data_IF_064820639188
#
_entry.id   IF_064820639188
#
_cell.length_a   1.000
_cell.length_b   1.000
_cell.length_c   1.000
_cell.angle_alpha   90.00
_cell.angle_beta   90.00
_cell.angle_gamma   90.00
#
_symmetry.space_group_name_H-M   'P 1'
#
loop_
_entity.id
_entity.type
_entity.pdbx_description
1 polymer ?
#
# COMPACT_ATOMS: atom_id res chain seq x y z
N UNK A 1 -15.62 11.63 9.91
CA UNK A 1 -14.75 10.69 10.17
C UNK A 1 -15.93 9.95 10.85
N UNK A 2 -15.72 8.75 10.74
CA UNK A 2 -16.02 7.09 11.34
C UNK A 2 -14.99 6.57 11.96
N UNK A 3 -15.28 6.77 13.77
CA UNK A 3 -14.59 5.59 14.09
C UNK A 3 -14.74 4.00 14.30
N UNK A 4 -14.46 3.24 13.88
CA UNK A 4 -14.88 1.96 13.90
C UNK A 4 -13.83 0.87 14.20
N UNK A 5 -13.78 0.02 15.23
CA UNK A 5 -12.87 -1.33 15.56
C UNK A 5 -13.17 -2.26 14.19
N UNK A 6 -11.60 -2.57 13.79
CA UNK A 6 -11.41 -3.71 12.86
C UNK A 6 -12.23 -4.77 13.19
N UNK A 7 -12.94 -5.24 12.12
CA UNK A 7 -14.17 -6.17 11.84
C UNK A 7 -13.30 -7.32 11.89
N UNK A 8 -13.70 -8.40 12.69
CA UNK A 8 -12.95 -10.21 13.10
C UNK A 8 -13.90 -11.26 12.81
N UNK A 9 -13.51 -12.11 11.56
CA UNK A 9 -14.31 -13.00 11.12
C UNK A 9 -13.62 -14.26 11.30
N UNK A 10 -14.33 -15.26 11.73
CA UNK A 10 -13.32 -16.99 11.92
C UNK A 10 -14.08 -17.87 10.46
N UNK A 11 -12.96 -18.43 9.50
CA UNK A 11 -13.52 -19.22 8.43
C UNK A 11 -12.93 -20.96 9.01
N UNK A 12 -13.71 -21.75 8.77
CA UNK A 12 -13.46 -22.77 9.70
C UNK A 12 -13.30 -23.60 8.04
N UNK A 13 -11.77 -24.32 7.71
CA UNK A 13 -11.60 -24.71 6.98
C UNK A 13 -12.55 -26.41 6.71
N UNK A 14 -13.04 -26.59 5.96
CA UNK A 14 -13.81 -28.09 5.41
C UNK A 14 -12.12 -29.32 5.71
N UNK A 15 -12.15 -30.26 6.08
CA UNK A 15 -11.48 -31.28 6.53
C UNK A 15 -12.65 -32.79 6.50
N UNK A 16 -11.90 -33.59 5.87
CA UNK A 16 -12.31 -35.13 5.94
C UNK A 16 -11.95 -35.76 7.25
N UNK A 17 -10.37 -35.10 7.12
CA UNK A 17 -9.70 -35.63 8.07
C UNK A 17 -9.73 -35.54 9.94
N UNK A 18 -9.30 -36.39 11.04
CA UNK A 18 -9.64 -36.56 12.05
C UNK A 18 -9.19 -34.99 12.91
N UNK A 19 -10.42 -34.46 13.49
CA UNK A 19 -10.95 -33.27 13.90
C UNK A 19 -10.59 -33.17 15.80
N UNK A 20 -10.20 -31.76 16.22
CA UNK A 20 -10.22 -31.86 17.55
C UNK A 20 -11.89 -31.33 18.25
N UNK A 21 -12.02 -31.59 18.85
CA UNK A 21 -13.45 -31.48 19.63
C UNK A 21 -13.60 -29.92 19.35
N UNK A 22 -14.35 -29.17 18.60
CA UNK A 22 -14.57 -27.67 18.52
C UNK A 22 -16.60 -27.63 18.13
N UNK A 23 -16.43 -26.11 18.75
CA UNK A 23 -17.53 -25.99 18.68
C UNK A 23 -17.98 -24.69 18.13
N UNK A 24 -19.17 -24.70 17.09
CA UNK A 24 -18.97 -23.28 16.37
C UNK A 24 -20.82 -22.94 17.38
N UNK A 25 -20.53 -21.71 17.59
CA UNK A 25 -21.98 -20.66 18.11
C UNK A 25 -22.22 -19.84 17.07
N UNK A 26 -23.90 -19.94 16.63
CA UNK A 26 -23.56 -18.77 15.68
C UNK A 26 -25.12 -17.81 16.53
N UNK A 27 -25.13 -16.79 17.20
CA UNK A 27 -25.62 -16.18 17.82
C UNK A 27 -26.05 -14.93 16.79
N UNK A 28 -27.32 -14.18 16.86
CA UNK A 28 -28.04 -13.24 16.31
C UNK A 28 -27.06 -11.88 16.03
N UNK A 29 -26.40 -11.69 17.07
CA UNK A 29 -25.10 -10.36 17.81
C UNK A 29 -23.55 -11.19 17.38
N UNK A 30 -23.22 -11.92 16.95
CA UNK A 30 -22.13 -12.47 16.70
C UNK A 30 -21.69 -13.94 16.37
N UNK A 31 -20.63 -14.40 16.24
CA UNK A 31 -20.43 -16.21 16.22
C UNK A 31 -19.29 -16.34 17.03
N UNK A 32 -19.24 -17.21 18.07
CA UNK A 32 -17.90 -17.56 18.83
C UNK A 32 -17.50 -19.35 18.31
N UNK A 33 -16.52 -19.23 18.61
CA UNK A 33 -15.73 -20.22 18.00
C UNK A 33 -14.84 -21.29 19.40
N UNK A 34 -15.28 -22.65 20.04
CA UNK A 34 -14.49 -22.94 20.90
C UNK A 34 -13.70 -24.29 20.27
N UNK A 35 -12.49 -24.52 21.23
CA UNK A 35 -11.78 -25.17 20.73
C UNK A 35 -11.55 -25.95 22.42
N UNK A 36 -11.74 -27.73 22.59
CA UNK A 36 -11.73 -28.42 23.67
C UNK A 36 -10.78 -28.86 23.59
N UNK A 37 -9.35 -28.64 24.06
CA UNK A 37 -8.14 -29.62 23.97
C UNK A 37 -7.74 -30.50 25.43
N UNK A 38 -7.85 -31.69 25.30
CA UNK A 38 -8.08 -32.31 26.27
C UNK A 38 -6.68 -32.47 27.10
N UNK A 39 -6.80 -32.81 28.58
CA UNK A 39 -5.70 -33.00 29.11
C UNK A 39 -4.50 -33.95 28.76
N UNK A 40 -3.64 -34.24 28.36
CA UNK A 40 -2.56 -35.35 28.54
C UNK A 40 -2.48 -35.69 29.69
N UNK A 41 -2.53 -36.73 30.19
CA UNK A 41 -2.34 -37.57 31.57
C UNK A 41 -1.21 -38.02 31.65
N UNK A 42 -0.09 -37.66 31.00
CA UNK A 42 1.17 -37.83 31.11
C UNK A 42 1.84 -36.46 31.91
N UNK A 43 1.07 -35.80 31.51
CA UNK A 43 1.56 -34.34 31.88
C UNK A 43 1.67 -34.10 33.83
N UNK A 44 1.68 -35.15 34.37
CA UNK A 44 2.05 -35.04 35.72
C UNK A 44 0.09 -34.66 36.54
N UNK A 45 0.24 -34.67 37.96
CA UNK A 45 -1.19 -34.40 38.85
C UNK A 45 -1.10 -33.07 38.91
N UNK A 46 -0.56 -32.20 38.61
CA UNK A 46 -1.04 -30.35 38.77
C UNK A 46 -0.81 -30.35 37.31
N UNK A 47 -1.54 -29.97 36.46
CA UNK A 47 -2.11 -29.58 34.77
C UNK A 47 -2.56 -28.54 35.36
N UNK A 48 -2.32 -26.93 35.24
CA UNK A 48 -2.84 -25.45 35.55
C UNK A 48 -3.41 -25.52 33.73
N UNK A 49 -3.36 -26.16 32.44
CA UNK A 49 -3.85 -25.95 31.07
C UNK A 49 -5.04 -25.86 31.17
N UNK A 50 -5.58 -24.26 30.43
CA UNK A 50 -6.49 -24.52 29.86
C UNK A 50 -7.18 -25.25 29.39
N UNK A 51 -8.94 -25.96 29.44
CA UNK A 51 -8.78 -27.13 28.27
C UNK A 51 -10.01 -26.22 27.12
N UNK A 52 -10.71 -25.28 27.46
CA UNK A 52 -11.94 -24.97 26.40
C UNK A 52 -10.76 -23.52 26.14
N UNK A 53 -10.76 -22.98 25.25
CA UNK A 53 -10.63 -21.80 24.51
C UNK A 53 -11.62 -21.09 23.26
N UNK A 54 -12.79 -20.58 23.85
CA UNK A 54 -14.01 -19.72 23.33
C UNK A 54 -13.28 -18.45 23.10
N UNK A 55 -13.41 -18.07 21.83
CA UNK A 55 -13.35 -17.18 21.09
C UNK A 55 -14.57 -16.60 20.31
N UNK A 56 -14.73 -14.86 20.58
CA UNK A 56 -15.48 -14.68 19.77
C UNK A 56 -15.13 -13.52 18.78
N UNK A 57 -16.39 -13.44 17.39
CA UNK A 57 -16.13 -12.93 16.31
C UNK A 57 -17.49 -11.91 15.69
N UNK A 58 -17.54 -10.95 14.55
CA UNK A 58 -19.01 -10.53 14.37
C UNK A 58 -19.31 -12.02 13.46
N UNK A 59 -18.99 -12.87 13.25
CA UNK A 59 -19.04 -14.34 12.42
C UNK A 59 -17.91 -15.36 12.51
N UNK A 60 -18.75 -16.70 12.08
CA UNK A 60 -17.54 -17.85 12.42
C UNK A 60 -18.33 -18.38 11.34
N UNK A 61 -18.12 -18.69 10.41
CA UNK A 61 -18.20 -19.62 9.05
C UNK A 61 -17.71 -21.12 9.41
N UNK A 62 -18.68 -22.34 9.58
CA UNK A 62 -17.97 -23.32 9.79
C UNK A 62 -17.63 -24.52 8.34
N UNK A 63 -17.58 -25.64 8.57
CA UNK A 63 -16.96 -26.03 7.44
C UNK A 63 -18.05 -26.40 6.40
N UNK A 64 -19.27 -25.88 6.26
CA UNK A 64 -20.51 -25.51 5.24
C UNK A 64 -20.64 -24.46 4.31
N UNK A 65 -19.87 -23.62 5.31
CA UNK A 65 -19.68 -22.14 4.23
C UNK A 65 -19.52 -22.12 3.20
N UNK A 66 -19.86 -21.78 2.06
CA UNK A 66 -19.27 -21.49 0.62
C UNK A 66 -19.02 -20.13 0.38
N UNK A 67 -18.38 -20.17 -0.80
CA UNK A 67 -17.88 -18.33 -0.65
C UNK A 67 -18.36 -17.45 -1.20
N UNK A 68 -19.70 -17.65 -1.92
CA UNK A 68 -20.73 -16.81 -1.99
C UNK A 68 -21.14 -16.21 -0.38
N UNK A 69 -21.52 -16.99 0.59
CA UNK A 69 -21.66 -16.52 2.37
C UNK A 69 -21.08 -15.87 2.43
N UNK A 70 -19.42 -16.31 2.82
CA UNK A 70 -18.23 -15.48 2.35
C UNK A 70 -18.16 -13.83 1.89
N UNK A 71 -18.88 -13.80 0.53
CA UNK A 71 -18.44 -12.74 -0.33
C UNK A 71 -19.71 -11.92 0.59
N UNK A 72 -20.90 -12.26 0.56
CA UNK A 72 -21.95 -11.43 1.11
C UNK A 72 -21.67 -11.04 2.49
N UNK A 73 -21.14 -11.76 3.09
CA UNK A 73 -20.90 -11.28 4.66
C UNK A 73 -19.82 -10.11 5.20
N UNK A 74 -18.85 -10.37 4.06
CA UNK A 74 -17.64 -10.15 4.33
C UNK A 74 -17.09 -9.19 3.59
N UNK A 75 -17.02 -8.97 2.34
CA UNK A 75 -16.57 -8.53 0.99
C UNK A 75 -17.48 -7.34 0.47
N UNK A 76 -18.67 -7.93 0.13
CA UNK A 76 -19.60 -6.72 -0.29
C UNK A 76 -19.84 -5.68 1.05
N UNK A 77 -20.14 -5.67 2.14
CA UNK A 77 -19.94 -4.28 2.93
C UNK A 77 -18.94 -3.73 2.91
N UNK A 78 -17.73 -4.06 2.18
CA UNK A 78 -16.25 -3.62 2.31
C UNK A 78 -16.63 -2.60 1.10
N UNK A 79 -16.81 -3.28 0.03
CA UNK A 79 -16.99 -3.25 -1.78
C UNK A 79 -17.84 -2.01 -1.50
N UNK A 80 -19.32 -2.23 -0.61
CA UNK A 80 -20.15 -1.25 -0.64
C UNK A 80 -19.34 0.62 0.33
N UNK A 81 -18.38 0.49 0.86
CA UNK A 81 -18.06 1.83 1.42
C UNK A 81 -16.83 1.65 0.24
N UNK A 82 -16.25 1.49 -0.09
CA UNK A 82 -15.36 1.92 -1.74
C UNK A 82 -16.04 2.25 -1.97
N UNK A 83 -17.35 2.07 -2.75
CA UNK A 83 -17.96 2.57 -3.69
C UNK A 83 -18.32 3.56 -3.13
N UNK A 84 -18.92 3.99 -1.83
CA UNK A 84 -19.10 5.08 -1.12
C UNK A 84 -17.93 5.87 -0.94
N UNK A 85 -16.69 6.05 -1.44
CA UNK A 85 -15.41 6.89 -1.08
C UNK A 85 -14.32 6.52 0.14
N UNK A 86 -14.51 5.40 0.89
CA UNK A 86 -14.07 4.96 2.13
C UNK A 86 -13.01 3.89 1.63
N UNK A 87 -11.35 4.05 2.30
CA UNK A 87 -10.65 2.44 1.64
C UNK A 87 -10.86 1.59 2.61
N UNK A 88 -10.79 0.54 2.17
CA UNK A 88 -11.24 -0.34 2.88
C UNK A 88 -10.03 -1.59 2.56
N UNK A 89 -9.96 -2.37 3.69
CA UNK A 89 -8.99 -3.84 3.54
C UNK A 89 -9.66 -4.60 3.98
N UNK A 90 -9.35 -6.13 3.25
CA UNK A 90 -9.56 -7.50 3.55
C UNK A 90 -8.43 -8.12 3.66
N UNK A 91 -8.07 -8.80 4.38
CA UNK A 91 -6.66 -9.71 4.82
C UNK A 91 -7.14 -10.96 5.51
N UNK A 92 -6.45 -12.16 5.14
CA UNK A 92 -7.01 -13.16 5.53
C UNK A 92 -5.34 -13.76 6.49
N UNK A 93 -5.71 -14.29 7.88
CA UNK A 93 -4.68 -14.60 8.35
C UNK A 93 -5.07 -15.86 9.25
N UNK A 94 -3.49 -16.64 9.30
CA UNK A 94 -3.88 -18.26 9.64
C UNK A 94 -2.53 -19.24 9.54
N UNK A 95 -2.55 -20.42 9.29
CA UNK A 95 -1.52 -21.33 9.09
C UNK A 95 -1.49 -21.48 7.51
N UNK A 96 -0.90 -21.98 7.00
CA UNK A 96 -0.02 -22.56 5.67
C UNK A 96 -1.19 -23.74 5.76
N UNK A 97 -2.01 -23.81 5.08
CA UNK A 97 -2.93 -24.81 4.20
C UNK A 97 -4.26 -24.61 4.91
N UNK A 98 -4.74 -23.54 5.94
CA UNK A 98 -5.78 -23.18 6.77
C UNK A 98 -6.64 -22.58 5.90
N UNK A 99 -6.68 -22.37 4.22
CA UNK A 99 -7.51 -22.02 3.56
C UNK A 99 -7.32 -20.40 3.28
N UNK A 100 -6.67 -19.49 3.35
CA UNK A 100 -6.18 -18.00 2.91
C UNK A 100 -5.97 -17.57 1.59
N UNK A 101 -5.83 -18.34 0.86
CA UNK A 101 -5.91 -18.09 -0.64
C UNK A 101 -7.08 -18.68 -1.54
N UNK A 102 -7.40 -19.75 -0.42
CA UNK A 102 -8.70 -20.38 -1.03
C UNK A 102 -9.78 -19.15 -1.17
N UNK A 103 -9.75 -18.24 0.71
CA UNK A 103 -10.66 -17.56 0.84
C UNK A 103 -10.63 -16.16 -0.35
N UNK A 104 -9.17 -15.82 -0.20
CA UNK A 104 -8.88 -14.42 -1.17
C UNK A 104 -9.44 -14.56 -2.76
N UNK A 105 -8.56 -15.60 -3.04
CA UNK A 105 -8.31 -15.89 -4.70
C UNK A 105 -9.50 -17.11 -5.37
N UNK A 106 -9.36 -17.98 -4.05
CA UNK A 106 -10.25 -19.16 -4.61
C UNK A 106 -9.64 -20.21 -5.11
N UNK A 107 -10.64 -21.17 -5.85
CA UNK A 107 -10.07 -22.34 -6.15
C UNK A 107 -10.57 -21.88 -7.98
N UNK A 108 -9.01 -22.74 -8.65
CA UNK A 108 -9.34 -23.01 -9.86
C UNK A 108 -10.74 -23.94 -10.76
N UNK A 109 -10.59 -24.66 -9.94
CA UNK A 109 -11.29 -25.95 -10.23
C UNK A 109 -13.19 -25.66 -10.80
N UNK A 110 -14.04 -25.10 -9.70
CA UNK A 110 -15.26 -24.68 -10.35
C UNK A 110 -15.78 -22.89 -10.05
N UNK A 111 -16.24 -22.69 -10.85
CA UNK A 111 -16.90 -21.20 -10.89
C UNK A 111 -17.16 -20.38 -10.01
N UNK A 112 -18.00 -21.90 -8.87
CA UNK A 112 -18.18 -21.88 -7.38
C UNK A 112 -17.76 -21.45 -6.47
N UNK A 113 -16.37 -21.50 -6.92
CA UNK A 113 -15.18 -21.82 -5.91
C UNK A 113 -13.79 -20.44 -5.60
N UNK A 114 -14.70 -19.76 -6.63
CA UNK A 114 -14.02 -18.50 -7.34
C UNK A 114 -14.22 -18.07 -5.56
N UNK A 115 -12.92 -17.12 -4.96
CA UNK A 115 -12.85 -15.90 -4.19
C UNK A 115 -13.62 -14.98 -3.99
N UNK A 116 -13.25 -13.80 -2.90
CA UNK A 116 -13.58 -12.44 -2.55
C UNK A 116 -12.83 -11.72 -3.77
N UNK A 117 -11.63 -11.82 -4.23
CA UNK A 117 -11.15 -11.02 -5.36
C UNK A 117 -11.70 -11.16 -6.67
N UNK A 118 -12.30 -11.88 -6.94
CA UNK A 118 -12.97 -12.20 -8.29
C UNK A 118 -14.61 -12.10 -8.07
N UNK A 119 -15.06 -12.22 -7.20
CA UNK A 119 -16.30 -11.69 -6.90
C UNK A 119 -16.20 -10.21 -6.49
N UNK A 120 -15.60 -9.57 -5.67
CA UNK A 120 -15.37 -8.11 -5.58
C UNK A 120 -15.60 -7.65 -7.15
N UNK A 121 -14.76 -8.16 -8.19
CA UNK A 121 -14.31 -7.55 -9.09
C UNK A 121 -15.84 -7.56 -9.78
N UNK A 122 -16.46 -8.70 -10.06
CA UNK A 122 -17.27 -9.08 -10.52
C UNK A 122 -18.58 -7.98 -10.01
N UNK A 123 -18.78 -7.78 -8.61
CA UNK A 123 -19.46 -6.90 -7.85
C UNK A 123 -19.42 -5.45 -8.60
N UNK A 124 -18.35 -5.04 -8.47
CA UNK A 124 -18.02 -3.58 -8.89
C UNK A 124 -18.33 -3.01 -9.76
N UNK A 125 -18.25 -4.24 -10.90
CA UNK A 125 -18.12 -4.02 -12.71
C UNK A 125 -19.89 -3.76 -12.71
N UNK A 126 -20.74 -4.48 -12.08
CA UNK A 126 -21.81 -4.76 -12.07
C UNK A 126 -22.77 -3.50 -11.54
N UNK A 127 -22.22 -3.00 -10.71
CA UNK A 127 -22.46 -1.83 -9.94
C UNK A 127 -22.56 -0.19 -10.66
N UNK A 128 -20.93 -0.28 -11.89
CA UNK A 128 -20.70 0.43 -12.23
C UNK A 128 -21.84 0.44 -13.46
N UNK A 129 -22.16 -0.78 -14.14
CA UNK A 129 -22.81 -0.96 -15.08
C UNK A 129 -24.62 -0.17 -14.89
N UNK A 130 -25.00 -0.37 -13.62
CA UNK A 130 -26.01 -0.15 -13.45
C UNK A 130 -26.44 1.61 -13.15
N UNK A 131 -25.46 2.02 -12.55
CA UNK A 131 -25.53 3.47 -11.98
C UNK A 131 -24.83 4.61 -13.00
N UNK A 132 -25.78 5.23 -13.84
CA UNK A 132 -25.24 6.21 -15.09
C UNK A 132 -25.18 7.08 -14.49
N UNK A 133 -25.29 7.78 -13.39
CA UNK A 133 -24.81 9.01 -12.89
C UNK A 133 -23.50 9.62 -12.52
N UNK A 134 -22.66 8.15 -12.43
CA UNK A 134 -21.27 8.23 -11.95
C UNK A 134 -20.17 7.99 -13.27
N UNK A 135 -19.33 8.29 -13.25
CA UNK A 135 -17.90 7.92 -13.85
C UNK A 135 -17.48 7.30 -13.16
N UNK A 136 -17.00 5.73 -13.56
CA UNK A 136 -16.03 5.44 -12.45
C UNK A 136 -14.94 5.05 -13.68
N UNK A 137 -13.37 4.90 -12.64
CA UNK A 137 -12.07 4.27 -12.99
C UNK A 137 -11.71 3.43 -12.55
N UNK A 138 -10.86 2.38 -12.55
CA UNK A 138 -10.53 1.89 -12.21
C UNK A 138 -9.26 1.49 -12.44
N UNK A 139 -7.96 1.51 -11.38
CA UNK A 139 -6.83 0.83 -11.76
C UNK A 139 -6.57 -0.30 -10.41
N UNK A 140 -5.81 -0.78 -10.84
CA UNK A 140 -5.63 -2.59 -10.04
C UNK A 140 -3.83 -2.52 -10.16
N UNK A 141 -3.40 -2.69 -8.92
CA UNK A 141 -2.01 -2.96 -8.29
C UNK A 141 -1.79 -4.36 -7.76
N UNK A 142 -0.68 -5.30 -8.39
CA UNK A 142 -1.09 -6.68 -7.61
C UNK A 142 0.88 -6.75 -7.10
N UNK A 143 0.92 -6.89 -6.05
CA UNK A 143 2.11 -6.84 -5.09
C UNK A 143 2.14 -7.82 -4.51
N UNK A 144 3.30 -8.39 -4.92
CA UNK A 144 4.06 -9.76 -4.04
C UNK A 144 5.42 -9.66 -2.87
N UNK A 145 5.04 -9.97 -1.69
CA UNK A 145 6.30 -9.45 -0.08
C UNK A 145 6.84 -10.58 -0.68
N UNK A 146 8.17 -10.87 -0.55
CA UNK A 146 8.63 -12.11 -0.32
C UNK A 146 10.27 -11.59 0.14
N UNK A 147 11.00 -12.48 1.14
CA UNK A 147 11.76 -12.15 2.06
C UNK A 147 12.10 -10.60 2.23
N UNK A 148 11.17 -9.36 2.51
CA UNK A 148 10.88 -8.45 3.00
C UNK A 148 11.04 -7.41 1.43
N UNK A 149 11.30 -7.84 0.55
CA UNK A 149 11.54 -7.29 -1.15
C UNK A 149 9.89 -7.16 -1.69
N UNK A 150 9.07 -6.11 -2.24
CA UNK A 150 8.46 -6.47 -2.62
C UNK A 150 8.91 -6.60 -4.73
N UNK A 151 7.48 -7.28 -5.38
CA UNK A 151 7.67 -7.28 -6.71
C UNK A 151 6.22 -7.40 -7.46
N UNK A 152 6.60 -6.25 -8.82
CA UNK A 152 5.00 -6.07 -9.03
C UNK A 152 4.66 -6.95 -10.13
N UNK A 153 3.42 -7.99 -9.44
CA UNK A 153 3.11 -9.11 -10.63
C UNK A 153 2.37 -8.92 -11.79
N UNK A 154 1.93 -7.15 -12.14
CA UNK A 154 1.55 -6.74 -13.43
C UNK A 154 2.34 -6.81 -14.00
N UNK A 155 3.78 -6.22 -14.48
CA UNK A 155 4.23 -6.03 -15.60
C UNK A 155 4.29 -6.53 -16.32
N UNK A 156 3.81 -5.65 -17.37
CA UNK A 156 3.74 -6.03 -18.89
C UNK A 156 4.79 -6.63 -19.84
N UNK A 157 5.95 -6.15 -19.31
CA UNK A 157 7.04 -6.44 -20.16
C UNK A 157 7.79 -7.08 -19.85
N UNK A 158 7.56 -8.13 -18.67
CA UNK A 158 8.50 -9.16 -18.37
C UNK A 158 8.05 -11.12 -18.52
N UNK A 159 8.32 -11.84 -19.42
CA UNK A 159 8.30 -12.81 -19.68
C UNK A 159 9.08 -13.95 -18.01
N UNK A 160 8.95 -13.51 -16.51
CA UNK A 160 9.90 -13.66 -15.66
C UNK A 160 9.67 -15.39 -15.73
N UNK A 161 10.64 -15.84 -15.57
CA UNK A 161 10.78 -17.17 -15.47
C UNK A 161 11.55 -17.46 -13.67
N UNK A 162 11.28 -16.22 -13.00
CA UNK A 162 11.97 -16.49 -11.65
C UNK A 162 11.27 -14.90 -10.55
N UNK A 163 10.74 -15.12 -9.54
CA UNK A 163 10.18 -14.45 -9.15
C UNK A 163 11.31 -13.19 -9.27
N UNK A 164 12.79 -13.19 -9.04
CA UNK A 164 13.68 -11.93 -8.93
C UNK A 164 13.71 -11.47 -10.22
N UNK A 165 13.15 -11.93 -11.51
CA UNK A 165 13.35 -11.06 -12.67
C UNK A 165 12.11 -9.92 -12.38
N UNK A 166 11.34 -9.90 -11.79
CA UNK A 166 10.29 -9.12 -11.59
C UNK A 166 10.73 -7.57 -10.90
N UNK A 167 10.22 -6.51 -11.32
CA UNK A 167 10.44 -5.04 -11.00
C UNK A 167 10.63 -5.31 -9.11
N UNK A 168 11.45 -4.98 -8.92
CA UNK A 168 11.55 -4.42 -7.37
C UNK A 168 10.96 -3.35 -7.35
N UNK A 169 9.93 -3.09 -6.26
CA UNK A 169 9.18 -2.13 -5.71
C UNK A 169 9.55 -1.42 -4.14
N UNK A 170 9.89 -0.51 -4.60
CA UNK A 170 10.48 0.52 -3.44
C UNK A 170 9.52 1.06 -2.86
N UNK A 171 9.74 1.57 -1.05
CA UNK A 171 8.71 2.04 -0.39
C UNK A 171 9.49 3.64 -0.65
N UNK A 172 8.86 4.74 -0.47
CA UNK A 172 9.24 6.09 -0.51
C UNK A 172 7.99 6.89 0.32
N UNK A 173 8.57 7.62 1.43
CA UNK A 173 7.64 8.23 1.92
C UNK A 173 7.74 9.92 1.71
N UNK A 174 6.96 10.47 2.00
CA UNK A 174 6.90 11.96 1.22
C UNK A 174 6.54 13.27 2.14
N UNK A 175 7.05 14.51 2.33
CA UNK A 175 7.23 14.97 3.20
C UNK A 175 5.87 14.85 4.51
N UNK A 176 4.80 14.82 3.74
CA UNK A 176 3.12 14.64 4.96
C UNK A 176 3.60 13.22 5.18
N UNK A 177 4.19 12.45 5.01
CA UNK A 177 4.41 10.70 5.83
C UNK A 177 3.53 9.65 5.06
N UNK A 178 3.08 10.40 4.15
CA UNK A 178 2.50 9.01 2.85
C UNK A 178 3.52 9.00 2.24
N UNK A 179 3.03 6.69 1.99
CA UNK A 179 3.64 6.04 1.54
C UNK A 179 3.33 5.96 0.03
N UNK A 180 4.65 6.06 -0.87
CA UNK A 180 4.04 6.21 -2.20
C UNK A 180 4.92 4.27 -2.55
N UNK A 181 4.43 3.77 -3.35
CA UNK A 181 5.51 2.46 -3.74
C UNK A 181 5.76 2.90 -5.43
N UNK A 182 7.05 3.07 -5.53
CA UNK A 182 7.94 2.96 -6.76
C UNK A 182 7.76 1.49 -7.70
N UNK A 183 7.60 1.73 -8.63
CA UNK A 183 8.05 0.51 -9.81
C UNK A 183 6.61 -0.35 -9.27
N UNK A 184 5.31 -0.30 -9.04
CA UNK A 184 4.41 -0.80 -8.78
C UNK A 184 3.40 -0.34 -9.76
N UNK A 185 2.90 -0.89 -11.07
CA UNK A 185 2.41 -1.05 -11.75
C UNK A 185 0.79 -0.52 -11.47
N UNK A 186 0.10 0.25 -12.17
CA UNK A 186 -1.66 0.73 -12.03
C UNK A 186 -2.30 0.70 -13.41
N UNK A 187 -1.99 -0.67 -13.48
CA UNK A 187 -3.05 -1.11 -15.06
C UNK A 187 -4.69 -0.53 -14.48
N UNK A 188 -5.00 0.23 -16.13
CA UNK A 188 -6.10 0.22 -15.81
C UNK A 188 -7.63 -0.61 -16.20
N UNK A 189 -8.27 -0.74 -15.23
CA UNK A 189 -9.37 -1.62 -16.18
C UNK A 189 -10.43 -1.21 -16.61
N UNK A 190 -11.16 -1.55 -17.96
CA UNK A 190 -11.86 -0.59 -18.52
C UNK A 190 -13.22 -1.69 -18.15
N UNK A 191 -13.42 -2.54 -17.87
CA UNK A 191 -14.48 -3.43 -18.03
C UNK A 191 -13.91 -5.00 -16.75
N UNK A 192 -15.03 -5.88 -16.54
CA UNK A 192 -14.74 -7.06 -15.56
C UNK A 192 -14.14 -8.02 -16.07
N UNK A 193 -13.83 -8.11 -17.61
CA UNK A 193 -12.78 -9.12 -18.42
C UNK A 193 -11.21 -8.80 -17.70
N UNK A 194 -11.43 -7.59 -18.47
CA UNK A 194 -9.66 -6.75 -18.27
C UNK A 194 -9.18 -6.87 -16.97
N UNK A 195 -10.03 -6.63 -15.78
CA UNK A 195 -10.16 -6.78 -14.32
C UNK A 195 -9.37 -8.22 -13.90
N UNK A 196 -9.81 -9.05 -14.70
CA UNK A 196 -10.26 -10.51 -14.06
C UNK A 196 -8.73 -11.25 -14.76
N UNK A 197 -8.52 -10.59 -16.26
CA UNK A 197 -7.74 -10.69 -16.95
C UNK A 197 -5.81 -10.52 -16.15
N UNK A 198 -6.09 -9.53 -15.43
CA UNK A 198 -4.88 -8.68 -14.45
C UNK A 198 -4.86 -9.75 -13.38
N UNK A 199 -5.74 -10.28 -12.91
CA UNK A 199 -5.74 -11.39 -11.39
C UNK A 199 -5.29 -12.70 -11.91
N UNK A 200 -5.57 -12.97 -13.23
CA UNK A 200 -4.98 -14.30 -13.83
C UNK A 200 -3.68 -14.40 -13.79
N UNK A 201 -2.86 -12.91 -14.62
CA UNK A 201 -1.76 -12.51 -15.13
C UNK A 201 -0.76 -12.64 -13.96
N UNK A 202 -1.15 -12.31 -12.80
CA UNK A 202 -0.35 -11.96 -11.90
C UNK A 202 -0.21 -13.59 -10.93
N UNK A 203 -1.53 -13.93 -10.80
CA UNK A 203 -1.77 -15.73 -10.37
C UNK A 203 -0.77 -16.53 -11.33
N UNK A 204 -0.65 -16.13 -12.26
CA UNK A 204 0.51 -17.08 -13.53
C UNK A 204 1.68 -16.47 -13.19
N UNK A 205 2.23 -15.34 -12.92
CA UNK A 205 3.33 -14.72 -12.44
C UNK A 205 3.71 -15.36 -10.99
N UNK A 206 3.15 -15.37 -10.71
CA UNK A 206 3.11 -16.12 -8.87
C UNK A 206 3.45 -17.79 -8.82
N UNK A 207 2.49 -17.93 -9.64
CA UNK A 207 2.71 -19.80 -10.42
C UNK A 207 4.20 -19.44 -10.80
N UNK A 208 4.34 -19.51 -11.86
CA UNK A 208 6.15 -19.33 -12.72
C UNK A 208 7.09 -19.15 -11.74
N UNK A 209 6.79 -18.48 -10.86
CA UNK A 209 7.84 -18.23 -9.78
C UNK A 209 8.09 -19.17 -8.71
N UNK A 210 7.37 -20.21 -8.54
CA UNK A 210 6.70 -21.30 -7.59
C UNK A 210 7.90 -22.58 -8.07
N UNK A 211 9.03 -22.58 -7.58
CA UNK A 211 9.48 -23.90 -7.60
C UNK A 211 9.25 -24.98 -7.01
N UNK A 212 10.08 -25.93 -7.25
CA UNK A 212 9.64 -27.08 -5.87
C UNK A 212 11.06 -27.17 -4.93
N UNK A 213 11.64 -25.66 -4.92
CA UNK A 213 12.91 -25.70 -4.26
C UNK A 213 12.74 -24.79 -3.53
N UNK A 214 11.38 -23.93 -4.16
CA UNK A 214 11.20 -22.60 -3.47
C UNK A 214 9.26 -22.31 -3.47
N UNK A 215 8.87 -23.10 -2.79
CA UNK A 215 7.48 -22.96 -2.41
C UNK A 215 7.25 -21.68 -1.48
N UNK A 216 7.20 -20.50 -2.88
CA UNK A 216 6.88 -19.06 -2.50
C UNK A 216 5.79 -18.55 -2.15
N UNK A 217 4.61 -19.37 -2.77
CA UNK A 217 3.10 -19.19 -2.58
C UNK A 217 2.73 -19.14 -1.38
N UNK A 218 3.50 -19.98 -0.27
CA UNK A 218 2.77 -19.88 0.92
C UNK A 218 3.68 -19.09 1.93
N UNK A 219 4.69 -18.50 1.30
CA UNK A 219 5.86 -17.67 2.25
C UNK A 219 5.83 -16.51 1.88
N UNK A 220 4.75 -15.79 1.22
CA UNK A 220 5.01 -14.29 0.47
C UNK A 220 3.30 -14.37 0.93
N UNK A 221 3.57 -12.74 1.11
CA UNK A 221 2.09 -11.99 1.20
C UNK A 221 1.92 -11.30 -0.30
N UNK A 222 0.47 -11.41 -0.38
CA UNK A 222 0.16 -11.00 -1.83
C UNK A 222 -1.13 -9.75 -1.68
N UNK A 223 -0.67 -9.08 -2.06
CA UNK A 223 -1.75 -7.10 -2.08
C UNK A 223 -2.22 -7.34 -3.23
N UNK A 224 -3.75 -7.76 -3.29
CA UNK A 224 -4.48 -7.36 -4.61
C UNK A 224 -5.06 -5.69 -4.24
N UNK A 225 -4.70 -5.01 -4.88
CA UNK A 225 -5.18 -3.48 -4.67
C UNK A 225 -6.34 -2.98 -5.79
N UNK A 226 -7.47 -2.57 -5.48
CA UNK A 226 -8.23 -1.75 -6.94
C UNK A 226 -8.48 -0.28 -5.92
N UNK A 227 -8.07 0.38 -7.03
CA UNK A 227 -7.89 1.67 -6.72
C UNK A 227 -9.37 2.03 -7.33
N UNK A 228 -10.37 2.53 -6.68
CA UNK A 228 -11.29 3.51 -7.78
C UNK A 228 -11.48 4.92 -7.69
N UNK A 229 -11.58 5.73 -8.27
CA UNK A 229 -12.58 7.06 -8.45
C UNK A 229 -13.60 6.84 -9.20
N UNK A 230 -14.76 7.82 -8.94
CA UNK A 230 -15.94 7.80 -8.70
C UNK A 230 -15.78 9.62 -9.10
N UNK A 231 -16.56 9.69 -9.87
CA UNK A 231 -17.14 11.31 -10.07
C UNK A 231 -18.37 11.18 -10.50
N UNK A 232 -19.14 12.18 -10.20
CA UNK A 232 -20.64 12.25 -10.53
C UNK A 232 -20.74 13.75 -11.34
N UNK A 233 -21.57 12.95 -12.37
CA UNK A 233 -21.17 13.90 -14.22
C UNK A 233 -21.83 15.71 -13.58
N UNK A 234 -20.93 16.41 -14.27
CA UNK A 234 -21.29 17.70 -13.45
C UNK A 234 -20.48 18.39 -12.29
N UNK A 235 -20.08 17.09 -11.22
CA UNK A 235 -19.99 17.46 -10.85
C UNK A 235 -18.28 18.21 -10.26
N UNK A 236 -17.56 18.63 -9.60
CA UNK A 236 -16.25 19.32 -9.19
C UNK A 236 -15.48 18.20 -8.44
N UNK A 237 -15.97 17.04 -7.83
CA UNK A 237 -15.93 16.66 -6.64
C UNK A 237 -15.61 15.23 -7.12
N UNK A 238 -14.04 14.55 -6.89
CA UNK A 238 -14.03 13.41 -7.30
C UNK A 238 -14.00 12.54 -5.58
N UNK A 239 -14.66 11.02 -5.70
CA UNK A 239 -14.12 10.55 -4.77
C UNK A 239 -13.08 9.56 -5.41
N UNK A 240 -12.20 9.10 -4.27
CA UNK A 240 -10.94 7.95 -4.27
C UNK A 240 -10.44 7.17 -3.41
N UNK A 241 -10.98 5.98 -3.90
CA UNK A 241 -11.03 4.88 -2.45
C UNK A 241 -10.08 3.98 -2.81
N UNK A 242 -9.27 3.52 -2.09
CA UNK A 242 -8.54 1.81 -2.38
C UNK A 242 -9.06 0.67 -1.36
N UNK A 243 -8.92 -0.34 -2.25
CA UNK A 243 -9.14 -1.82 -1.35
C UNK A 243 -8.47 -2.80 -1.71
N UNK A 244 -7.64 -2.77 -0.65
CA UNK A 244 -6.75 -3.94 -0.07
C UNK A 244 -7.55 -5.52 0.40
N UNK A 245 -6.88 -6.23 -1.14
CA UNK A 245 -7.35 -7.77 -0.84
C UNK A 245 -6.55 -8.17 -0.75
N UNK A 246 -5.77 -9.03 0.78
CA UNK A 246 -4.54 -9.05 1.45
C UNK A 246 -4.90 -11.03 1.29
N UNK A 247 -3.32 -11.44 0.81
CA UNK A 247 -3.53 -13.03 1.18
C UNK A 247 -1.94 -13.10 1.98
N UNK A 248 -1.84 -12.92 3.40
CA UNK A 248 -0.99 -12.91 3.96
C UNK A 248 -0.24 -14.57 3.98
N UNK A 249 1.09 -14.35 4.25
CA UNK A 249 2.14 -15.75 4.35
C UNK A 249 1.47 -16.78 5.83
N UNK A 250 1.72 -17.98 5.69
CA UNK A 250 1.83 -18.79 6.95
C UNK A 250 2.05 -18.59 7.86
N UNK A 251 1.02 -18.25 9.13
CA UNK A 251 1.23 -17.82 10.47
C UNK A 251 2.40 -18.89 11.29
N UNK A 252 2.34 -19.95 11.09
CA UNK A 252 3.11 -21.22 11.84
C UNK A 252 4.41 -20.74 11.78
N UNK A 253 5.32 -21.22 13.06
CA UNK A 253 6.28 -21.11 14.27
C UNK A 253 7.23 -21.99 13.05
N UNK A 254 8.28 -21.60 12.40
CA UNK A 254 9.81 -22.53 11.95
C UNK A 254 10.23 -23.73 12.83
N UNK A 255 9.87 -23.65 13.92
CA UNK A 255 10.52 -24.46 14.76
C UNK A 255 9.91 -25.70 14.78
N UNK A 256 8.93 -26.27 14.10
CA UNK A 256 8.29 -27.35 13.87
C UNK A 256 8.29 -28.02 12.65
N UNK A 257 9.14 -27.58 11.78
CA UNK A 257 8.94 -27.30 9.56
C UNK A 257 10.24 -28.47 9.64
N UNK A 258 11.27 -28.83 10.90
CA UNK A 258 12.57 -29.72 10.56
C UNK A 258 13.22 -28.88 9.49
N UNK A 259 13.30 -27.97 8.92
CA UNK A 259 13.56 -27.63 7.79
C UNK A 259 15.36 -26.80 8.26
N UNK A 260 16.38 -27.18 7.51
CA UNK A 260 17.63 -26.54 7.31
C UNK A 260 18.03 -25.91 6.07
N UNK A 261 19.32 -25.16 6.65
CA UNK A 261 19.73 -24.48 5.48
C UNK A 261 19.38 -22.81 4.46
N UNK A 262 18.78 -22.80 3.40
CA UNK A 262 18.31 -21.46 3.11
C UNK A 262 16.55 -21.17 3.29
N UNK A 263 16.41 -22.47 3.42
CA UNK A 263 14.64 -22.66 4.30
C UNK A 263 14.87 -22.08 5.26
N UNK A 264 15.48 -22.53 6.16
CA UNK A 264 15.85 -21.77 7.49
C UNK A 264 15.95 -20.00 7.63
N UNK A 265 16.99 -19.50 6.60
CA UNK A 265 16.94 -18.29 6.53
C UNK A 265 15.15 -17.51 6.00
N UNK A 266 14.75 -18.11 4.71
CA UNK A 266 13.66 -17.90 4.53
C UNK A 266 12.46 -17.55 5.53
N UNK A 267 12.16 -19.10 5.80
CA UNK A 267 11.29 -19.22 7.35
C UNK A 267 11.66 -17.75 8.43
N UNK A 268 12.76 -17.38 8.66
CA UNK A 268 12.87 -16.64 9.43
C UNK A 268 12.29 -15.25 8.87
N UNK A 269 12.71 -15.21 7.51
CA UNK A 269 12.12 -13.81 6.74
C UNK A 269 10.79 -13.16 6.77
N UNK A 270 10.02 -14.83 6.86
CA UNK A 270 8.56 -14.85 6.75
C UNK A 270 7.72 -14.60 8.15
N UNK A 271 8.80 -14.99 9.03
CA UNK A 271 8.35 -15.08 10.28
C UNK A 271 8.76 -13.38 11.03
N UNK A 272 9.54 -13.08 10.42
CA UNK A 272 9.82 -11.08 10.29
C UNK A 272 8.82 -10.56 10.20
N UNK A 273 8.05 -10.52 8.98
CA UNK A 273 7.28 -9.87 8.46
C UNK A 273 6.09 -9.77 9.30
N UNK A 274 5.65 -10.89 9.77
CA UNK A 274 4.43 -11.39 10.55
C UNK A 274 4.52 -11.00 11.88
N UNK A 275 6.00 -11.23 12.23
CA UNK A 275 6.05 -10.52 13.23
C UNK A 275 6.37 -8.75 13.90
N UNK A 276 6.30 -8.32 12.79
CA UNK A 276 6.55 -6.96 12.68
C UNK A 276 4.81 -6.41 12.80
N UNK A 277 3.59 -7.27 12.26
CA UNK A 277 2.73 -7.05 11.76
C UNK A 277 2.04 -7.02 13.73
N UNK A 278 2.80 -8.12 14.20
CA UNK A 278 1.93 -8.40 15.99
C UNK A 278 2.72 -6.91 16.34
N UNK A 279 3.86 -6.73 16.26
CA UNK A 279 4.47 -5.85 16.50
C UNK A 279 3.12 -4.17 16.49
N UNK A 280 2.74 -4.05 15.12
CA UNK A 280 2.21 -3.05 15.12
C UNK A 280 0.94 -3.16 15.90
N UNK A 281 0.24 -4.44 15.84
CA UNK A 281 -1.03 -4.56 16.52
C UNK A 281 -0.68 -3.91 17.83
N UNK A 282 0.24 -4.95 18.90
CA UNK A 282 0.38 -4.29 20.12
C UNK A 282 0.76 -3.35 19.97
N UNK A 283 1.60 -2.49 19.60
CA UNK A 283 1.38 -0.94 19.84
C UNK A 283 0.34 -0.03 19.73
N UNK A 284 -0.73 -0.57 18.79
CA UNK A 284 -1.82 0.45 18.66
C UNK A 284 -2.82 -0.23 19.58
N UNK A 285 -2.35 -1.40 20.33
CA UNK A 285 -3.37 -1.78 21.44
C UNK A 285 -3.04 -1.26 22.97
N UNK A 286 -1.88 -0.44 23.15
CA UNK A 286 -1.30 0.06 24.00
C UNK A 286 -1.91 1.57 24.70
N UNK A 287 -2.69 1.64 25.45
CA UNK A 287 -2.60 2.94 25.98
C UNK A 287 -1.66 3.69 26.03
N UNK A 288 -1.23 5.10 25.02
CA UNK A 288 -0.60 5.87 24.83
C UNK A 288 0.93 5.66 24.73
N UNK A 289 1.15 4.33 23.72
CA UNK A 289 1.78 4.26 22.31
C UNK A 289 2.01 5.94 21.52
N UNK A 290 2.79 6.55 21.42
CA UNK A 290 3.28 7.54 20.26
C UNK A 290 4.00 7.24 19.35
N UNK A 291 4.81 5.93 18.99
CA UNK A 291 5.37 5.95 17.89
C UNK A 291 4.97 4.08 17.63
N UNK A 292 4.05 3.91 16.50
CA UNK A 292 3.91 2.93 16.14
C UNK A 292 4.46 2.29 14.77
N UNK A 293 5.51 1.35 15.06
CA UNK A 293 6.93 0.76 14.01
C UNK A 293 6.02 0.17 12.75
N UNK A 294 5.39 0.93 11.70
CA UNK A 294 5.20 0.36 10.52
C UNK A 294 6.34 0.62 9.86
N UNK A 295 7.48 0.81 9.68
CA UNK A 295 8.58 0.90 8.93
C UNK A 295 9.42 0.26 8.86
N UNK A 296 9.02 -1.41 10.36
CA UNK A 296 10.09 -2.36 10.26
C UNK A 296 10.19 -3.29 8.92
N UNK A 297 8.86 -3.32 8.55
CA UNK A 297 8.88 -4.10 6.94
C UNK A 297 7.85 -3.72 5.97
N UNK A 298 8.19 -3.73 4.66
CA UNK A 298 7.21 -3.38 3.76
C UNK A 298 6.13 -3.27 3.84
N UNK A 299 5.52 -4.69 4.25
CA UNK A 299 4.02 -5.34 4.17
C UNK A 299 3.56 -4.30 5.79
N UNK A 300 4.58 -4.02 6.69
CA UNK A 300 3.25 -2.82 7.34
C UNK A 300 3.45 -1.53 7.01
N UNK A 301 4.63 -1.27 6.33
CA UNK A 301 4.27 0.55 5.91
C UNK A 301 3.05 -0.07 4.51
N UNK A 302 3.09 -0.89 3.90
CA UNK A 302 2.02 -0.70 2.63
C UNK A 302 0.53 -0.87 3.74
N UNK A 303 0.50 -1.55 4.42
CA UNK A 303 -0.60 -1.50 5.61
C UNK A 303 -1.11 -0.57 6.79
N UNK A 304 -0.76 0.43 6.42
CA UNK A 304 -0.23 1.57 7.77
C UNK A 304 -1.52 1.96 7.63
N UNK A 305 -2.25 2.41 6.63
CA UNK A 305 -3.70 3.55 6.68
C UNK A 305 -4.41 1.85 7.19
N UNK A 306 -4.84 0.66 6.93
CA UNK A 306 -5.37 -0.42 7.49
C UNK A 306 -5.34 -0.95 8.61
N UNK A 307 -4.44 -0.43 9.20
CA UNK A 307 -4.16 -0.70 10.53
C UNK A 307 -4.01 0.52 11.51
N UNK A 308 -5.25 1.18 11.95
CA UNK A 308 -5.03 2.19 12.65
C UNK A 308 -5.25 3.64 12.63
N UNK A 309 -5.17 3.51 10.65
CA UNK A 309 -5.56 4.79 10.18
C UNK A 309 -6.64 5.46 9.40
N UNK A 310 -6.76 6.11 7.82
CA UNK A 310 -8.38 5.96 7.20
C UNK A 310 -8.00 5.13 6.29
N UNK A 311 -8.85 3.64 7.19
CA UNK A 311 -9.56 2.60 6.75
C UNK A 311 -10.30 1.83 6.88
N UNK A 312 -11.39 1.47 6.45
CA UNK A 312 -12.31 0.40 6.66
C UNK A 312 -11.70 -1.13 6.73
N UNK A 313 -11.49 -1.72 7.89
CA UNK A 313 -10.15 -2.70 7.85
C UNK A 313 -11.29 -3.99 8.22
N UNK A 314 -11.57 -5.23 7.70
CA UNK A 314 -11.91 -6.44 8.20
C UNK A 314 -10.70 -7.21 7.70
N UNK A 315 -10.60 -8.66 8.86
CA UNK A 315 -9.57 -9.76 9.41
C UNK A 315 -10.52 -10.79 9.36
N UNK A 316 -9.73 -11.73 7.96
CA UNK A 316 -10.66 -13.09 8.40
C UNK A 316 -9.41 -14.33 8.76
N UNK A 317 -9.71 -14.60 9.98
CA UNK A 317 -9.21 -15.60 10.53
C UNK A 317 -9.64 -17.10 10.21
N UNK A 318 -8.35 -17.80 9.15
CA UNK A 318 -8.19 -18.65 8.36
C UNK A 318 -8.07 -20.00 9.32
N UNK A 319 -9.05 -20.63 9.89
CA UNK A 319 -8.58 -21.54 11.07
C UNK A 319 -8.91 -22.96 10.30
N UNK A 320 -7.82 -23.92 11.13
CA UNK A 320 -8.34 -25.55 10.47
C UNK A 320 -8.55 -26.01 12.15
N UNK A 321 -9.61 -27.19 12.03
CA UNK A 321 -9.98 -27.69 12.67
C UNK A 321 -9.67 -29.33 13.06
N UNK A 322 -8.52 -29.71 11.95
CA UNK A 322 -7.52 -31.05 12.58
C UNK A 322 -6.83 -30.73 13.58
N UNK A 323 -6.75 -31.92 14.65
CA UNK A 323 -6.27 -31.68 15.29
C UNK A 323 -4.65 -31.71 15.45
N UNK A 324 -4.20 -32.14 14.70
CA UNK A 324 -2.89 -31.24 14.55
C UNK A 324 -2.56 -29.91 14.83
N UNK A 325 -3.52 -29.24 14.07
CA UNK A 325 -3.34 -27.93 13.61
C UNK A 325 -4.24 -27.16 15.04
N UNK A 326 -4.56 -27.68 15.75
CA UNK A 326 -5.40 -26.68 16.66
C UNK A 326 -4.33 -25.44 17.61
N UNK A 327 -3.48 -25.95 17.98
CA UNK A 327 -2.52 -24.80 18.77
C UNK A 327 -2.17 -23.70 17.84
N UNK A 328 -2.07 -24.14 16.41
CA UNK A 328 -2.21 -23.04 15.48
C UNK A 328 -3.40 -21.98 15.03
N UNK A 329 -4.13 -22.76 15.27
CA UNK A 329 -5.61 -22.19 15.10
C UNK A 329 -5.78 -21.21 16.23
N UNK A 330 -5.97 -21.21 17.32
CA UNK A 330 -5.98 -21.21 18.53
C UNK A 330 -4.85 -19.97 18.68
N UNK A 331 -3.83 -20.02 17.95
CA UNK A 331 -3.03 -19.03 18.35
C UNK A 331 -3.30 -17.97 16.71
N UNK A 332 -3.79 -18.14 15.64
CA UNK A 332 -4.83 -17.19 14.80
C UNK A 332 -6.40 -16.53 15.49
N UNK A 333 -6.60 -17.31 16.34
CA UNK A 333 -7.90 -16.83 16.95
C UNK A 333 -7.56 -15.82 18.05
N UNK A 334 -6.26 -15.91 19.19
CA UNK A 334 -6.08 -15.12 19.80
C UNK A 334 -5.48 -13.58 19.35
N UNK A 335 -4.83 -13.67 18.25
CA UNK A 335 -4.26 -12.59 17.31
C UNK A 335 -5.63 -11.88 16.49
N UNK A 336 -6.15 -12.80 16.19
CA UNK A 336 -7.26 -11.77 15.71
C UNK A 336 -8.04 -11.22 16.73
N UNK A 337 -8.17 -11.74 18.01
CA UNK A 337 -9.23 -10.92 19.36
C UNK A 337 -8.27 -9.96 19.66
N UNK A 338 -6.96 -10.03 19.34
CA UNK A 338 -6.19 -8.27 19.98
C UNK A 338 -6.44 -7.62 18.38
N UNK A 339 -6.57 -8.22 17.32
CA UNK A 339 -6.51 -6.92 16.14
C UNK A 339 -7.95 -6.22 16.52
N UNK A 340 -9.11 -6.88 16.96
CA UNK A 340 -10.43 -6.27 17.24
C UNK A 340 -9.92 -4.95 18.02
N UNK A 341 -9.63 -5.56 18.80
CA UNK A 341 -9.50 -4.20 19.65
C UNK A 341 -8.57 -2.62 18.91
N UNK A 342 -8.07 -2.81 17.96
CA UNK A 342 -7.78 -1.37 16.71
C UNK A 342 -8.53 -0.97 16.63
N UNK A 343 -8.27 0.70 16.72
CA UNK A 343 -9.99 1.49 16.33
C UNK A 343 -9.09 1.95 15.05
N UNK A 344 -9.99 2.52 13.97
CA UNK A 344 -9.37 2.82 12.76
C UNK A 344 -10.42 4.28 12.74
N UNK A 345 -9.69 5.60 11.77
CA UNK A 345 -10.46 6.70 11.67
C UNK A 345 -10.85 6.74 10.36
N UNK A 346 -11.77 5.91 9.80
CA UNK A 346 -12.22 6.07 8.60
C UNK A 346 -12.83 7.51 7.83
N UNK A 347 -11.74 7.98 7.03
CA UNK A 347 -12.46 9.38 5.79
C UNK A 347 -13.55 8.74 5.31
N UNK A 348 -14.08 9.85 4.48
CA UNK A 348 -14.79 9.73 2.95
C UNK A 348 -13.33 10.42 2.15
N UNK A 349 -12.79 9.93 1.50
CA UNK A 349 -11.87 10.74 0.71
C UNK A 349 -12.68 11.58 -0.61
N UNK A 350 -12.51 12.46 -0.37
CA UNK A 350 -13.23 13.40 -1.27
C UNK A 350 -12.50 14.46 -1.79
N UNK A 351 -12.28 15.09 -2.63
CA UNK A 351 -10.98 16.03 -3.34
C UNK A 351 -11.62 16.84 -4.92
N UNK A 352 -11.22 17.68 -4.74
CA UNK A 352 -11.38 19.23 -6.21
C UNK A 352 -10.80 18.00 -7.31
N UNK A 353 -11.25 17.61 -8.17
CA UNK A 353 -11.02 17.12 -9.72
C UNK A 353 -9.43 17.91 -10.04
N UNK A 354 -8.78 16.87 -9.77
CA UNK A 354 -7.10 17.38 -10.21
C UNK A 354 -7.12 18.49 -11.55
N UNK A 355 -7.56 18.11 -12.12
CA UNK A 355 -7.75 18.77 -13.67
C UNK A 355 -8.35 20.04 -13.67
N UNK A 356 -9.53 19.83 -12.76
CA UNK A 356 -9.89 20.93 -12.54
C UNK A 356 -9.29 22.47 -11.64
N UNK A 357 -8.57 21.70 -10.46
CA UNK A 357 -7.69 22.46 -9.89
C UNK A 357 -6.38 23.06 -10.86
N UNK A 358 -5.99 22.26 -11.30
CA UNK A 358 -4.74 22.91 -12.54
C UNK A 358 -5.44 23.96 -13.18
N UNK A 359 -6.52 23.54 -13.81
CA UNK A 359 -7.29 24.67 -14.74
C UNK A 359 -7.90 26.37 -14.05
N UNK A 360 -7.74 26.05 -12.69
CA UNK A 360 -8.13 27.04 -11.94
C UNK A 360 -6.99 27.81 -11.03
N UNK A 361 -5.53 26.98 -10.91
CA UNK A 361 -4.24 27.45 -10.39
C UNK A 361 -4.01 28.49 -11.93
N UNK A 362 -3.83 28.01 -12.95
CA UNK A 362 -3.39 28.37 -14.34
C UNK A 362 -4.47 29.49 -14.64
N UNK A 363 -5.61 30.08 -14.52
CA UNK A 363 -6.24 30.95 -14.43
C UNK A 363 -5.55 32.39 -13.51
N UNK A 364 -5.61 31.62 -12.53
CA UNK A 364 -5.40 32.56 -11.23
C UNK A 364 -4.11 33.26 -11.25
N UNK A 365 -3.33 32.38 -12.21
CA UNK A 365 -1.38 32.68 -12.32
C UNK A 365 -2.16 33.48 -12.94
N UNK A 366 -2.64 33.66 -14.26
CA UNK A 366 -2.56 34.53 -15.37
C UNK A 366 -3.13 35.98 -14.79
N UNK A 367 -4.15 35.71 -13.51
CA UNK A 367 -4.68 36.82 -13.61
C UNK A 367 -3.10 37.82 -12.76
N UNK A 368 -3.49 36.89 -12.03
CA UNK A 368 -2.03 37.99 -11.15
C UNK A 368 -0.83 38.28 -11.89
N UNK A 369 -0.66 37.56 -13.11
CA UNK A 369 0.19 38.04 -13.72
C UNK A 369 0.28 39.33 -14.37
N UNK A 370 -1.18 39.17 -14.99
CA UNK A 370 -1.42 40.24 -15.72
C UNK A 370 -1.71 41.61 -14.59
N UNK A 371 -2.41 41.22 -13.38
CA UNK A 371 -2.26 42.73 -12.61
C UNK A 371 -1.19 43.26 -11.63
N UNK A 372 0.02 41.98 -12.31
CA UNK A 372 1.12 42.49 -11.59
C UNK A 372 1.98 42.87 -12.96
N UNK A 373 1.22 43.01 -14.16
CA UNK A 373 1.99 43.59 -15.59
C UNK A 373 1.18 45.33 -15.34
N UNK A 374 -0.30 45.42 -14.87
CA UNK A 374 -0.97 46.91 -14.75
C UNK A 374 -0.09 47.68 -14.02
N UNK A 375 0.47 47.16 -12.45
CA UNK A 375 0.86 47.50 -11.47
C UNK A 375 2.37 48.22 -11.66
N UNK A 376 3.08 47.18 -11.91
CA UNK A 376 4.46 47.17 -12.20
C UNK A 376 5.09 48.00 -13.83
N UNK A 377 3.74 47.86 -14.84
CA UNK A 377 3.97 48.42 -16.20
C UNK A 377 5.06 47.75 -17.54
N UNK A 378 5.19 46.57 -16.56
CA UNK A 378 5.97 45.51 -17.67
C UNK A 378 5.03 44.29 -17.33
N UNK A 379 5.41 44.04 -18.87
CA UNK A 379 4.97 42.46 -19.36
C UNK A 379 6.34 41.57 -19.06
N UNK A 380 6.04 40.68 -18.17
CA UNK A 380 6.98 40.21 -17.93
C UNK A 380 6.88 39.04 -18.86
N UNK A 381 7.51 38.24 -19.90
CA UNK A 381 7.16 37.27 -20.62
C UNK A 381 7.99 36.03 -20.76
N UNK A 382 8.04 35.24 -19.74
CA UNK A 382 8.99 33.83 -19.63
C UNK A 382 10.57 34.33 -20.32
N UNK A 383 10.71 34.98 -21.61
CA UNK A 383 12.22 35.27 -22.17
C UNK A 383 12.37 36.76 -21.85
N UNK A 384 13.53 37.05 -22.38
CA UNK A 384 14.04 38.93 -21.67
C UNK A 384 14.17 38.91 -23.40
N UNK A 385 13.97 40.19 -23.48
CA UNK A 385 13.50 41.11 -25.01
C UNK A 385 15.15 41.08 -25.69
N UNK A 386 15.57 41.42 -26.56
CA UNK A 386 16.48 41.42 -27.10
C UNK A 386 17.25 42.90 -26.72
N UNK A 387 16.40 44.03 -26.57
CA UNK A 387 17.05 44.81 -25.85
C UNK A 387 17.39 44.84 -24.14
N UNK A 388 16.73 44.04 -23.70
CA UNK A 388 17.29 43.90 -22.19
C UNK A 388 17.95 43.13 -22.00
N UNK A 389 18.92 41.76 -22.96
CA UNK A 389 19.82 41.27 -23.28
C UNK A 389 20.82 42.22 -23.26
N UNK A 390 20.99 43.13 -24.60
CA UNK A 390 21.85 43.73 -24.98
C UNK A 390 22.53 44.14 -23.62
N UNK A 391 21.53 45.22 -22.88
CA UNK A 391 21.41 46.43 -22.09
C UNK A 391 22.01 44.97 -20.85
N UNK A 392 21.90 43.56 -20.42
CA UNK A 392 22.12 43.34 -19.84
C UNK A 392 23.59 42.94 -19.65
N UNK A 393 24.31 42.34 -21.08
CA UNK A 393 25.48 42.43 -21.49
C UNK A 393 26.38 43.34 -21.58
N UNK A 394 26.05 45.12 -21.78
CA UNK A 394 27.09 45.92 -21.28
C UNK A 394 26.75 46.02 -20.02
N UNK A 395 25.89 45.95 -18.96
CA UNK A 395 26.29 46.03 -17.31
C UNK A 395 27.24 45.41 -17.49
N UNK A 396 27.30 43.79 -17.87
CA UNK A 396 27.94 42.99 -17.12
C UNK A 396 29.86 43.74 -17.95
N UNK A 397 29.70 43.73 -18.68
CA UNK A 397 31.02 44.17 -19.03
C UNK A 397 31.57 45.34 -18.45
N UNK A 398 30.39 46.55 -18.45
CA UNK A 398 30.85 47.77 -17.53
C UNK A 398 31.61 47.17 -15.70
N UNK A 399 30.43 46.24 -15.35
CA UNK A 399 30.79 45.82 -14.06
C UNK A 399 32.32 44.66 -14.37
N UNK A 400 32.73 44.09 -15.23
CA UNK A 400 34.03 43.49 -15.49
C UNK A 400 35.03 44.17 -15.53
N UNK A 401 34.89 45.40 -16.35
CA UNK A 401 36.01 46.50 -16.63
C UNK A 401 36.47 46.92 -15.60
N UNK A 402 34.87 47.35 -14.19
CA UNK A 402 35.65 48.39 -13.02
C UNK A 402 37.02 47.45 -12.43
N UNK A 403 37.94 48.31 -12.04
CA UNK A 403 38.50 47.74 -10.84
C UNK A 403 38.50 47.97 -9.46
N UNK A 404 37.07 48.28 -9.21
CA UNK A 404 36.91 48.24 -7.83
C UNK A 404 35.66 47.59 -7.48
N UNK A 405 36.35 46.60 -6.61
CA UNK A 405 35.76 45.19 -5.52
C UNK A 405 34.89 45.34 -5.13
N UNK A 406 34.22 46.49 -4.88
CA UNK A 406 32.95 46.76 -4.06
C UNK A 406 32.10 47.18 -5.00
N UNK A 407 32.65 47.56 -5.77
CA UNK A 407 31.26 47.54 -7.58
C UNK A 407 29.89 46.56 -7.24
N UNK A 408 28.80 46.29 -7.21
CA UNK A 408 27.57 45.67 -7.76
C UNK A 408 26.58 46.05 -8.40
N UNK A 409 26.31 45.03 -9.29
CA UNK A 409 25.64 44.68 -10.33
C UNK A 409 23.99 44.49 -10.01
N UNK A 410 23.58 45.72 -10.20
CA UNK A 410 22.73 46.26 -9.59
C UNK A 410 21.38 45.75 -10.70
N UNK A 411 20.93 44.40 -10.79
CA UNK A 411 20.08 43.78 -11.71
C UNK A 411 17.90 43.64 -11.49
N UNK A 412 17.80 44.72 -10.29
CA UNK A 412 16.68 44.73 -9.87
C UNK A 412 16.19 43.25 -8.82
N UNK A 413 15.05 43.27 -9.08
CA UNK A 413 14.36 42.33 -8.63
C UNK A 413 13.69 40.96 -9.73
N UNK A 414 14.29 41.53 -11.05
CA UNK A 414 13.94 40.12 -11.74
C UNK A 414 14.93 39.16 -11.57
N UNK A 415 14.54 37.98 -11.21
CA UNK A 415 15.16 36.93 -11.49
C UNK A 415 16.02 36.55 -12.98
N UNK A 416 15.34 36.62 -13.62
CA UNK A 416 15.59 36.01 -15.40
C UNK A 416 16.73 36.47 -15.48
N UNK A 417 17.17 38.56 -15.08
CA UNK A 417 18.06 38.72 -15.55
C UNK A 417 19.68 38.74 -14.75
N UNK A 418 19.00 37.91 -13.32
CA UNK A 418 20.06 37.44 -12.55
C UNK A 418 20.77 36.20 -13.34
N UNK A 419 19.72 35.33 -14.09
CA UNK A 419 20.13 34.23 -14.12
C UNK A 419 21.09 34.43 -15.83
N UNK A 420 20.37 35.10 -16.50
CA UNK A 420 21.37 35.11 -18.28
C UNK A 420 22.27 36.18 -17.16
N UNK A 421 22.84 36.66 -16.62
CA UNK A 421 24.05 37.43 -16.10
C UNK A 421 24.88 36.44 -15.53
N UNK A 422 24.06 35.51 -14.65
CA UNK A 422 25.47 34.51 -14.25
C UNK A 422 25.70 33.47 -15.22
N UNK A 423 24.46 32.94 -16.26
CA UNK A 423 25.06 31.67 -17.35
C UNK A 423 26.02 32.65 -18.36
N UNK A 424 25.92 33.94 -18.40
CA UNK A 424 27.14 34.94 -19.41
C UNK A 424 28.28 34.07 -18.30
N UNK A 425 28.57 34.85 -17.36
CA UNK A 425 29.34 35.00 -16.47
C UNK A 425 30.42 33.72 -16.56
N UNK A 426 29.40 32.58 -16.29
CA UNK A 426 29.88 31.02 -15.82
C UNK A 426 30.31 30.54 -17.21
N UNK A 427 29.72 30.90 -18.41
CA UNK A 427 30.29 30.73 -19.96
C UNK A 427 31.48 31.30 -20.21
N UNK A 428 31.59 32.80 -19.85
CA UNK A 428 32.88 33.53 -20.00
C UNK A 428 33.96 32.80 -19.37
N UNK A 429 33.67 32.61 -18.02
CA UNK A 429 34.50 31.68 -16.76
C UNK A 429 35.33 30.52 -17.62
N UNK A 430 34.45 29.92 -18.13
CA UNK A 430 35.02 28.43 -18.90
C UNK A 430 35.56 28.79 -20.06
N UNK A 431 35.08 29.31 -20.79
CA UNK A 431 35.93 29.68 -22.30
C UNK A 431 37.38 30.23 -21.56
N UNK A 432 37.52 31.23 -20.56
CA UNK A 432 38.68 31.85 -20.14
C UNK A 432 40.13 30.38 -19.60
N UNK A 433 39.00 29.41 -18.76
CA UNK A 433 39.78 28.34 -17.87
C UNK A 433 40.00 27.36 -19.05
N UNK A 434 39.53 26.99 -19.84
CA UNK A 434 39.86 26.23 -21.20
C UNK A 434 40.78 26.73 -22.45
N UNK A 435 40.74 28.03 -22.13
CA UNK A 435 42.37 28.42 -22.73
C UNK A 435 43.35 28.82 -21.96
N UNK A 436 43.40 28.53 -20.55
CA UNK A 436 44.41 28.22 -19.81
C UNK A 436 44.85 29.25 -19.19
N UNK A 437 43.86 30.75 -19.60
CA UNK A 437 44.35 32.00 -18.48
C UNK A 437 44.14 32.34 -17.47
N UNK A 438 42.67 31.32 -17.60
CA UNK A 438 42.49 31.44 -15.51
C UNK A 438 42.85 29.95 -15.10
N UNK A 439 42.89 30.10 -14.60
CA UNK A 439 42.88 28.61 -13.52
C UNK A 439 41.90 28.11 -12.36
N UNK A 440 41.24 27.14 -12.24
CA UNK A 440 40.13 26.99 -11.12
C UNK A 440 41.06 27.08 -10.32
N UNK A 441 40.25 27.65 -9.48
CA UNK A 441 41.07 28.02 -7.72
C UNK A 441 40.28 26.74 -6.77
N UNK A 442 41.48 25.93 -6.22
CA UNK A 442 41.05 24.97 -5.36
C UNK A 442 39.74 25.58 -4.58
N UNK A 443 38.72 24.64 -4.32
CA UNK A 443 37.63 24.69 -3.66
C UNK A 443 38.57 25.20 -2.00
N UNK A 444 38.17 26.50 -1.73
CA UNK A 444 38.25 27.33 0.28
C UNK A 444 37.36 26.30 0.42
N UNK A 445 37.59 25.77 1.38
CA UNK A 445 36.88 24.90 2.64
C UNK A 445 36.62 26.52 3.41
N UNK A 446 35.20 26.93 2.96
CA UNK A 446 34.64 28.43 3.93
C UNK A 446 34.51 27.18 5.49
N UNK A 447 35.60 27.24 6.28
CA UNK A 447 35.10 27.05 7.60
C UNK A 447 34.09 27.61 7.98
N UNK A 448 33.05 26.83 8.70
CA UNK A 448 31.97 27.93 9.68
C UNK A 448 33.03 28.88 10.88
N UNK A 449 32.91 29.90 10.13
CA UNK A 449 32.45 31.34 11.17
C UNK A 449 32.32 32.36 10.63
N UNK A 450 30.78 32.68 10.73
CA UNK A 450 30.07 33.99 10.50
C UNK A 450 28.80 33.39 11.65
N UNK A 451 27.99 34.42 12.68
CA UNK A 451 27.38 34.35 13.74
C UNK A 451 26.06 34.14 13.11
#
# INVERSE_FOLDING_TARGET
MVKQTIQIFARVKPTKNQTAEYFVDCEEQGGSLEFVVPRDLADGVINNKRENYKFRFQNVFDQTANQEEIFEAIAKPVADNVLAGYNGTIFAYGQTGSGKTFTITGGAEHYNDRGIIPRTLSYLYQHFSKDSSMIYTTHISYLEIYNETGYDLLNPQHEASRLEDLPKVTIMEDPDQNIHLKNLSLQQSANEEEALDLLFLGDTNRMIAETPMNQASTRSHCIFTIHLCSKELGSAMVRCSKLHLVDLAGSERVGKTGVGGQILTEAKYINLSLHYLEQVIIALSEKNRSHIPYRNSMMTSVLRDSLGGNCMTTMIAAVSVERRNTGESISTCRFAQRVAFIKNDALLNEELDPALLIVRLKKEIQSLKEELALVTGEQRSDKLTQEEIQQLEEQIDVYLEEPDSEVTLNLGPDMRKIHFCFSLLKHDYRYQTNLGILKVPERRHFGHELI
#
